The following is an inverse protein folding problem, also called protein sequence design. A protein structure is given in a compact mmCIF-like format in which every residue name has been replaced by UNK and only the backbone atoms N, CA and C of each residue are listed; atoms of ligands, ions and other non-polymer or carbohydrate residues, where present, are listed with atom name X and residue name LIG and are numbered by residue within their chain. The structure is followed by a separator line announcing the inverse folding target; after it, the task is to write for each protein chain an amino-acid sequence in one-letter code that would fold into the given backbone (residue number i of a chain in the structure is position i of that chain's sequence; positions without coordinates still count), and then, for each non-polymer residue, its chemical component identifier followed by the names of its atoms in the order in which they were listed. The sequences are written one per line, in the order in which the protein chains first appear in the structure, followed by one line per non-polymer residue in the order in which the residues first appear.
data_IF_135349261396
#
_entry.id   IF_135349261396
#
_cell.length_a   1.000
_cell.length_b   1.000
_cell.length_c   1.000
_cell.angle_alpha   90.00
_cell.angle_beta   90.00
_cell.angle_gamma   90.00
#
_symmetry.space_group_name_H-M   'P 1'
#
loop_
_entity.id
_entity.type
_entity.pdbx_description
1 polymer ?
#
# COMPACT_ATOMS: atom_id res chain seq x y z
N UNK A 1 39.69 -26.34 -47.78
CA UNK A 1 39.18 -27.84 -46.99
C UNK A 1 40.12 -27.31 -45.75
N UNK A 2 39.57 -28.00 -44.39
CA UNK A 2 40.11 -27.50 -43.08
C UNK A 2 39.87 -26.48 -42.43
N UNK A 3 39.54 -25.74 -41.62
CA UNK A 3 39.58 -25.37 -40.14
C UNK A 3 40.03 -24.02 -39.95
N UNK A 4 39.43 -22.96 -40.10
CA UNK A 4 39.83 -21.85 -38.95
C UNK A 4 38.76 -21.68 -37.70
N UNK A 5 38.86 -22.35 -36.30
CA UNK A 5 38.67 -22.34 -35.26
C UNK A 5 39.44 -21.26 -34.34
N UNK A 6 38.72 -19.96 -33.98
CA UNK A 6 38.75 -19.96 -32.83
C UNK A 6 37.98 -18.52 -32.75
N UNK A 7 37.43 -17.85 -32.06
CA UNK A 7 37.20 -16.39 -31.59
C UNK A 7 35.70 -15.47 -32.43
N UNK A 8 35.00 -15.35 -32.19
CA UNK A 8 34.43 -14.11 -31.43
C UNK A 8 32.81 -14.36 -31.78
N UNK A 9 31.86 -14.27 -30.41
CA UNK A 9 30.74 -13.60 -30.36
C UNK A 9 29.42 -14.26 -30.70
N UNK A 10 29.08 -14.92 -29.00
CA UNK A 10 27.74 -15.12 -29.05
C UNK A 10 27.58 -14.30 -28.15
N UNK A 11 26.63 -12.78 -28.44
CA UNK A 11 25.55 -12.30 -27.85
C UNK A 11 24.24 -13.09 -28.03
N UNK A 12 23.95 -13.99 -26.39
CA UNK A 12 22.69 -14.59 -26.10
C UNK A 12 22.37 -13.45 -25.31
N UNK A 13 21.04 -12.91 -25.88
CA UNK A 13 20.24 -11.72 -25.46
C UNK A 13 19.43 -13.14 -24.32
N UNK A 14 19.31 -12.83 -23.28
CA UNK A 14 18.34 -13.58 -22.17
C UNK A 14 16.96 -13.39 -22.28
N UNK A 15 16.46 -14.03 -23.29
CA UNK A 15 14.74 -13.69 -23.51
C UNK A 15 13.91 -13.88 -21.86
N UNK A 16 13.22 -13.20 -21.57
CA UNK A 16 12.22 -13.68 -20.27
C UNK A 16 11.42 -14.25 -20.88
N UNK A 17 11.72 -15.53 -20.58
CA UNK A 17 10.27 -16.50 -20.53
C UNK A 17 8.99 -16.00 -19.71
N UNK A 18 8.08 -15.60 -20.53
CA UNK A 18 6.88 -14.98 -20.05
C UNK A 18 6.14 -16.25 -20.27
N UNK A 19 5.54 -16.72 -18.57
CA UNK A 19 4.66 -17.43 -18.14
C UNK A 19 3.11 -17.18 -19.04
N UNK A 20 2.71 -17.84 -19.82
CA UNK A 20 1.34 -17.92 -20.28
C UNK A 20 0.02 -17.14 -19.19
N UNK A 21 -0.45 -16.25 -20.02
CA UNK A 21 -1.72 -15.67 -19.03
C UNK A 21 -2.67 -16.50 -18.50
N UNK A 22 -2.87 -16.81 -17.82
CA UNK A 22 -3.98 -17.74 -17.28
C UNK A 22 -5.47 -16.90 -17.81
N UNK A 23 -6.04 -17.91 -18.34
CA UNK A 23 -7.81 -17.47 -18.34
C UNK A 23 -8.33 -17.19 -17.59
N UNK A 24 -8.70 -15.53 -16.79
CA UNK A 24 -9.67 -15.61 -16.09
C UNK A 24 -11.07 -15.71 -15.89
N UNK A 25 -12.09 -16.66 -15.39
CA UNK A 25 -13.00 -16.62 -16.08
C UNK A 25 -13.90 -15.70 -14.77
N UNK A 26 -13.80 -14.36 -14.72
CA UNK A 26 -14.38 -13.63 -14.38
C UNK A 26 -14.94 -12.02 -14.76
N UNK A 27 -15.90 -11.77 -13.88
CA UNK A 27 -16.78 -10.70 -14.39
C UNK A 27 -15.69 -9.07 -13.92
N UNK A 28 -14.69 -9.20 -13.65
CA UNK A 28 -13.46 -7.97 -13.60
C UNK A 28 -12.57 -7.69 -14.59
N UNK A 29 -13.06 -6.93 -15.40
CA UNK A 29 -12.72 -6.45 -16.90
C UNK A 29 -11.31 -5.50 -16.15
N UNK A 30 -10.93 -5.45 -15.15
CA UNK A 30 -10.20 -4.03 -14.54
C UNK A 30 -8.82 -4.46 -13.60
N UNK A 31 -8.59 -6.07 -14.12
CA UNK A 31 -7.30 -6.40 -13.37
C UNK A 31 -6.53 -6.67 -14.57
N UNK A 32 -4.79 -7.31 -13.90
CA UNK A 32 -3.91 -7.24 -14.91
C UNK A 32 -2.84 -8.54 -14.24
N UNK A 33 -2.55 -9.07 -15.16
CA UNK A 33 -1.80 -10.01 -15.02
C UNK A 33 -0.46 -9.81 -14.02
N UNK A 34 -0.01 -10.59 -13.33
CA UNK A 34 1.61 -10.38 -12.76
C UNK A 34 1.97 -11.41 -13.12
N UNK A 35 2.80 -12.06 -13.62
CA UNK A 35 4.01 -13.21 -14.25
C UNK A 35 4.14 -13.73 -12.89
N UNK A 36 4.24 -13.61 -11.93
CA UNK A 36 5.39 -13.54 -10.94
C UNK A 36 6.92 -14.33 -11.52
N UNK A 37 7.55 -14.20 -10.33
CA UNK A 37 9.37 -14.57 -10.54
C UNK A 37 9.62 -14.18 -9.25
N UNK A 38 11.18 -14.02 -9.54
CA UNK A 38 12.16 -14.10 -8.24
C UNK A 38 12.39 -12.45 -8.06
N UNK A 39 12.42 -11.91 -7.38
CA UNK A 39 12.99 -10.26 -7.19
C UNK A 39 13.62 -10.22 -5.78
N UNK A 40 14.20 -9.13 -5.72
CA UNK A 40 15.01 -8.34 -4.75
C UNK A 40 14.10 -7.77 -4.05
N UNK A 41 13.24 -8.24 -2.91
CA UNK A 41 12.18 -7.25 -1.66
C UNK A 41 13.32 -6.49 -0.78
N UNK A 42 12.73 -5.13 -0.69
CA UNK A 42 13.24 -4.24 0.24
C UNK A 42 14.41 -3.73 -0.16
N UNK A 43 15.03 -2.86 0.70
CA UNK A 43 15.90 -2.61 0.67
C UNK A 43 16.99 -1.76 2.26
N UNK A 44 18.41 -1.98 1.45
CA UNK A 44 19.85 -1.65 1.89
C UNK A 44 19.96 -0.33 2.45
N UNK A 45 19.56 1.11 1.63
CA UNK A 45 19.74 2.54 1.37
C UNK A 45 19.08 3.03 2.28
N UNK A 46 17.87 2.72 2.59
CA UNK A 46 16.85 3.70 3.44
C UNK A 46 16.60 3.41 4.45
N UNK A 47 15.72 3.27 4.76
CA UNK A 47 14.88 3.04 6.04
C UNK A 47 15.12 1.81 6.72
N UNK A 48 15.60 1.98 8.14
CA UNK A 48 16.17 0.23 8.67
C UNK A 48 15.16 -1.23 8.34
N UNK A 49 13.90 -0.63 8.70
CA UNK A 49 12.85 -1.91 8.63
C UNK A 49 12.24 -2.13 7.22
N UNK A 50 13.38 -1.43 6.28
CA UNK A 50 13.33 -2.17 5.24
C UNK A 50 14.78 -3.65 4.02
N UNK A 51 15.05 -3.31 5.23
CA UNK A 51 16.90 -4.27 5.15
C UNK A 51 16.39 -5.59 5.88
N UNK A 52 17.21 -6.96 5.66
CA UNK A 52 18.30 -6.48 4.74
C UNK A 52 17.14 -7.20 3.16
N UNK A 53 17.67 -6.67 2.02
CA UNK A 53 17.35 -6.66 0.71
C UNK A 53 17.77 -7.88 0.45
N UNK A 54 16.45 -8.73 -0.06
CA UNK A 54 16.82 -10.60 0.22
C UNK A 54 15.87 -11.55 -1.02
N UNK A 55 16.38 -12.12 -1.92
CA UNK A 55 15.50 -12.84 -3.02
C UNK A 55 14.06 -13.01 -2.23
N UNK A 56 13.23 -13.13 -3.00
CA UNK A 56 12.11 -13.84 -2.59
C UNK A 56 11.33 -14.47 -4.15
N UNK A 57 10.52 -15.40 -4.05
CA UNK A 57 9.53 -15.73 -5.36
C UNK A 57 7.97 -15.59 -5.32
N UNK A 58 7.22 -14.99 -6.04
CA UNK A 58 6.33 -14.83 -6.30
C UNK A 58 5.53 -15.82 -7.21
N UNK A 59 4.55 -16.20 -6.72
CA UNK A 59 3.42 -17.00 -7.85
C UNK A 59 2.93 -15.82 -9.28
N UNK A 60 2.52 -16.53 -10.04
CA UNK A 60 1.55 -15.27 -10.73
C UNK A 60 -0.08 -15.41 -10.17
N UNK A 61 -0.10 -13.95 -10.36
CA UNK A 61 -1.57 -13.58 -9.73
C UNK A 61 -2.19 -12.33 -10.60
N UNK A 62 -3.28 -12.35 -10.59
CA UNK A 62 -4.12 -11.51 -10.89
C UNK A 62 -4.19 -9.85 -10.13
N UNK A 63 -3.84 -8.96 -10.28
CA UNK A 63 -3.96 -7.75 -9.49
C UNK A 63 -5.22 -6.36 -9.78
N UNK A 64 -5.72 -5.79 -8.74
CA UNK A 64 -6.75 -4.79 -9.26
C UNK A 64 -5.84 -3.54 -9.97
N UNK A 65 -5.85 -3.09 -11.39
CA UNK A 65 -5.31 -2.13 -12.35
C UNK A 65 -5.39 -0.48 -10.80
N UNK A 66 -6.29 -0.55 -9.80
CA UNK A 66 -6.11 0.66 -9.27
C UNK A 66 -7.03 0.34 -7.72
N UNK A 67 -6.34 1.03 -6.89
CA UNK A 67 -7.19 1.11 -5.11
C UNK A 67 -8.57 0.71 -5.53
N UNK A 68 -9.07 0.49 -4.54
CA UNK A 68 -10.70 0.12 -4.64
C UNK A 68 -11.67 1.85 -4.66
N UNK A 69 -11.91 1.94 -4.91
CA UNK A 69 -12.80 3.24 -5.50
C UNK A 69 -14.27 3.82 -4.34
N UNK A 70 -14.35 4.61 -4.08
CA UNK A 70 -15.62 4.86 -3.15
C UNK A 70 -16.91 4.15 -3.99
N UNK A 71 -17.11 4.22 -5.05
CA UNK A 71 -18.20 3.96 -6.48
C UNK A 71 -18.10 2.36 -5.66
N UNK A 72 -17.06 1.40 -5.69
CA UNK A 72 -16.98 0.42 -5.51
C UNK A 72 -17.42 0.08 -4.06
N UNK A 73 -16.85 0.57 -3.30
CA UNK A 73 -17.20 0.26 -1.82
C UNK A 73 -18.57 0.36 -1.46
N UNK A 74 -19.26 1.53 -1.92
CA UNK A 74 -20.42 2.32 -2.22
C UNK A 74 -21.51 0.34 -1.96
N UNK A 75 -21.47 0.10 -3.48
CA UNK A 75 -21.64 -1.29 -3.80
C UNK A 75 -21.83 -2.39 -3.01
N UNK A 76 -20.40 -2.75 -2.72
CA UNK A 76 -20.42 -3.21 -1.50
C UNK A 76 -21.50 -3.13 -0.34
N UNK A 77 -21.15 -1.72 0.45
CA UNK A 77 -21.36 -1.54 1.58
C UNK A 77 -23.42 -1.70 1.14
N UNK A 78 -24.13 -1.29 0.34
CA UNK A 78 -25.31 -1.43 -0.24
C UNK A 78 -25.77 -2.93 -0.37
N UNK A 79 -25.09 -4.00 -0.71
CA UNK A 79 -25.12 -4.73 -0.98
C UNK A 79 -25.31 -5.85 0.30
N UNK A 80 -24.42 -5.63 1.78
CA UNK A 80 -24.08 -6.29 2.36
C UNK A 80 -24.49 -5.69 3.62
N UNK A 81 -25.22 -4.16 3.69
CA UNK A 81 -24.98 -3.93 4.92
C UNK A 81 -24.22 -3.61 5.47
N UNK A 82 -23.10 -3.63 5.70
CA UNK A 82 -21.64 -3.14 6.12
C UNK A 82 -21.64 -2.31 7.19
N UNK A 83 -20.97 -2.11 7.97
CA UNK A 83 -20.22 -0.72 8.69
C UNK A 83 -18.86 -1.00 9.19
N UNK A 84 -18.08 -0.07 8.76
CA UNK A 84 -16.82 0.18 8.81
C UNK A 84 -16.38 0.03 10.31
N UNK A 85 -15.06 -0.13 10.85
CA UNK A 85 -14.46 0.10 12.17
C UNK A 85 -14.72 1.81 12.20
N UNK A 86 -14.84 2.65 11.24
CA UNK A 86 -14.86 3.61 11.63
C UNK A 86 -16.05 4.66 12.35
N UNK A 87 -17.47 3.66 11.67
CA UNK A 87 -18.57 3.82 11.91
C UNK A 87 -19.32 3.33 13.04
N UNK A 88 -18.23 2.28 13.81
CA UNK A 88 -18.87 1.42 14.90
C UNK A 88 -18.53 2.72 16.09
N UNK A 89 -19.00 2.22 17.51
CA UNK A 89 -18.57 3.13 18.64
C UNK A 89 -17.63 1.90 18.96
N UNK A 90 -15.81 2.71 19.54
CA UNK A 90 -14.83 1.49 20.16
C UNK A 90 -15.13 0.82 20.88
N UNK A 91 -15.14 0.20 21.81
CA UNK A 91 -15.30 -0.82 22.89
C UNK A 91 -14.32 -0.29 23.77
N UNK A 92 -14.52 0.03 24.97
CA UNK A 92 -13.85 0.32 25.98
C UNK A 92 -12.52 -1.37 26.50
N UNK A 93 -13.25 -2.61 26.21
CA UNK A 93 -12.29 -3.54 26.08
C UNK A 93 -11.56 -3.54 25.42
N UNK A 94 -11.59 -2.87 24.30
CA UNK A 94 -10.27 -2.96 22.97
C UNK A 94 -8.98 -1.91 23.60
N UNK A 95 -9.50 -0.94 24.82
CA UNK A 95 -8.49 0.22 24.81
C UNK A 95 -9.02 0.61 26.32
N UNK A 96 -7.80 -0.48 27.10
CA UNK A 96 -7.69 0.13 28.73
C UNK A 96 -7.03 1.24 28.83
N UNK A 97 -7.90 2.21 29.49
CA UNK A 97 -6.94 3.66 29.98
C UNK A 97 -7.62 4.41 29.56
N UNK A 98 -8.87 4.54 28.08
CA UNK A 98 -9.11 5.29 27.29
C UNK A 98 -10.26 5.86 28.56
N UNK A 99 -10.60 7.28 28.19
CA UNK A 99 -11.46 8.34 28.70
C UNK A 99 -13.09 7.61 27.62
N UNK A 100 -13.75 6.99 28.59
CA UNK A 100 -15.17 6.62 27.52
C UNK A 100 -15.70 7.38 27.05
N UNK A 101 -15.64 8.36 27.32
CA UNK A 101 -16.58 10.03 26.56
C UNK A 101 -15.84 9.81 25.47
N UNK A 102 -14.79 9.82 25.20
CA UNK A 102 -14.09 10.06 23.99
C UNK A 102 -14.16 8.89 22.47
N UNK A 103 -14.69 7.44 23.45
CA UNK A 103 -14.85 6.49 22.73
C UNK A 103 -16.23 6.38 21.88
N UNK A 104 -16.23 7.40 20.99
CA UNK A 104 -17.14 7.66 20.07
C UNK A 104 -16.44 7.00 18.10
N UNK A 105 -17.62 6.72 17.43
CA UNK A 105 -17.23 6.54 16.15
C UNK A 105 -16.98 7.75 15.55
N UNK A 106 -15.42 7.47 14.63
CA UNK A 106 -14.89 8.48 14.09
C UNK A 106 -13.38 7.62 13.48
N UNK A 107 -12.73 8.72 13.12
CA UNK A 107 -11.66 8.38 12.42
C UNK A 107 -10.30 9.26 12.24
N UNK A 108 -9.00 9.10 12.43
CA UNK A 108 -8.17 10.03 12.40
C UNK A 108 -8.29 11.00 10.94
N UNK A 109 -8.12 12.04 10.74
CA UNK A 109 -8.10 13.35 9.98
C UNK A 109 -6.75 14.14 9.67
N UNK A 110 -6.00 14.24 8.87
CA UNK A 110 -4.88 15.29 8.83
C UNK A 110 -5.75 16.07 8.50
N UNK A 111 -5.02 17.35 9.49
CA UNK A 111 -5.73 18.79 9.46
C UNK A 111 -4.11 20.02 9.16
N UNK A 112 -3.90 20.19 8.08
CA UNK A 112 -2.66 21.41 7.73
C UNK A 112 -2.54 22.16 8.79
N UNK A 113 -1.54 22.23 9.25
CA UNK A 113 -1.35 23.26 9.91
C UNK A 113 -1.25 24.44 9.54
N UNK A 114 -0.85 25.86 9.86
CA UNK A 114 -1.56 26.98 9.21
C UNK A 114 0.11 27.37 9.77
N UNK A 115 1.24 27.10 10.31
CA UNK A 115 2.42 27.29 10.02
C UNK A 115 3.30 26.39 10.62
N UNK A 116 4.86 26.24 10.80
CA UNK A 116 5.72 24.74 10.46
C UNK A 116 5.31 24.49 12.46
N UNK A 117 5.64 23.29 12.31
CA UNK A 117 4.82 22.60 13.94
C UNK A 117 6.55 21.65 13.92
N UNK A 118 6.46 21.15 15.07
CA UNK A 118 7.47 20.14 15.96
C UNK A 118 6.79 18.77 15.30
N UNK A 119 7.88 18.31 14.13
CA UNK A 119 7.56 16.72 13.58
C UNK A 119 7.65 15.57 14.08
N UNK A 120 8.10 15.62 15.82
CA UNK A 120 7.70 14.46 16.96
C UNK A 120 6.66 14.41 17.16
N UNK A 121 5.73 15.28 17.29
CA UNK A 121 4.63 15.58 17.85
C UNK A 121 3.06 15.07 17.26
N UNK A 122 3.41 14.28 15.84
CA UNK A 122 2.66 14.84 15.47
C UNK A 122 0.91 15.24 15.25
N UNK A 123 0.90 16.51 15.32
CA UNK A 123 -0.14 17.64 15.81
C UNK A 123 -0.60 17.63 14.88
N UNK A 124 -0.81 17.57 14.02
CA UNK A 124 -1.68 17.20 12.34
C UNK A 124 -2.57 16.18 12.34
N UNK A 125 -2.73 15.30 12.87
CA UNK A 125 -3.50 14.01 13.51
C UNK A 125 -4.63 14.51 14.24
N UNK A 126 -5.72 14.27 13.77
CA UNK A 126 -6.75 14.55 14.79
C UNK A 126 -8.09 13.59 14.58
N UNK A 127 -8.53 12.75 15.90
CA UNK A 127 -9.02 11.94 16.09
C UNK A 127 -10.65 12.92 15.87
N UNK A 128 -11.44 12.29 14.34
CA UNK A 128 -12.48 13.52 14.26
C UNK A 128 -13.68 12.44 14.49
N UNK A 129 -14.58 12.73 15.46
CA UNK A 129 -16.01 11.96 15.24
C UNK A 129 -17.05 11.79 14.49
N UNK A 130 -17.07 10.86 13.90
CA UNK A 130 -18.12 10.62 12.55
C UNK A 130 -17.11 10.91 11.26
N UNK A 131 -16.22 10.91 11.46
CA UNK A 131 -15.55 11.08 9.85
C UNK A 131 -15.25 9.05 9.43
N UNK A 132 -15.59 8.85 8.28
CA UNK A 132 -15.48 7.49 7.99
C UNK A 132 -15.99 7.90 6.33
N UNK A 133 -15.41 6.70 5.43
CA UNK A 133 -15.26 6.57 4.09
C UNK A 133 -16.27 7.57 3.43
N UNK A 134 -17.55 7.95 4.29
CA UNK A 134 -18.86 8.45 3.46
C UNK A 134 -18.69 9.82 3.60
N UNK A 135 -18.09 10.16 4.64
CA UNK A 135 -17.49 11.52 5.53
C UNK A 135 -16.04 11.86 5.76
N UNK A 136 -15.38 11.41 4.66
CA UNK A 136 -13.66 11.65 5.00
C UNK A 136 -13.12 12.65 5.58
N UNK A 137 -14.44 14.11 6.28
CA UNK A 137 -13.19 15.07 6.89
C UNK A 137 -14.43 15.19 7.93
N UNK A 138 -15.16 14.18 8.57
CA UNK A 138 -15.94 14.63 9.59
C UNK A 138 -17.43 14.79 8.80
N UNK A 139 -18.56 14.67 9.95
CA UNK A 139 -19.82 14.68 9.47
C UNK A 139 -20.84 15.53 8.37
N UNK A 140 -20.40 16.61 8.24
CA UNK A 140 -20.40 17.59 7.30
C UNK A 140 -19.81 17.62 5.82
N UNK A 141 -18.63 16.48 5.28
CA UNK A 141 -18.24 16.45 4.54
C UNK A 141 -19.25 15.00 3.53
N UNK A 142 -18.73 15.19 2.38
CA UNK A 142 -19.11 14.00 2.07
C UNK A 142 -18.04 13.54 0.57
N UNK A 143 -18.83 11.63 -0.20
CA UNK A 143 -18.00 11.83 -1.27
C UNK A 143 -18.53 11.74 -2.93
N UNK A 144 -19.88 12.67 -2.75
CA UNK A 144 -20.43 13.09 -4.22
C UNK A 144 -19.56 13.82 -4.59
N UNK A 145 -19.59 13.16 -5.99
CA UNK A 145 -18.10 13.43 -7.01
C UNK A 145 -16.79 13.10 -7.11
N UNK A 146 -16.59 11.84 -6.00
CA UNK A 146 -15.36 11.59 -5.70
C UNK A 146 -15.95 10.20 -5.88
N UNK A 147 -16.60 9.76 -6.88
CA UNK A 147 -16.84 7.76 -7.30
C UNK A 147 -15.68 7.24 -7.87
N UNK A 148 -14.99 7.64 -8.21
CA UNK A 148 -13.81 7.52 -8.69
C UNK A 148 -12.00 7.83 -7.97
N UNK A 149 -12.02 8.27 -6.99
CA UNK A 149 -11.26 8.33 -5.57
C UNK A 149 -10.99 7.00 -4.91
N UNK A 150 -10.06 6.73 -4.69
CA UNK A 150 -9.71 5.57 -3.34
C UNK A 150 -10.63 5.80 -2.37
N UNK A 151 -11.49 4.68 -1.92
CA UNK A 151 -11.73 4.37 -0.87
C UNK A 151 -10.69 4.78 0.39
N UNK A 152 -10.94 5.49 1.39
CA UNK A 152 -10.13 5.98 2.62
C UNK A 152 -10.55 5.75 4.19
N UNK A 153 -10.43 5.53 5.45
CA UNK A 153 -10.83 5.49 6.57
C UNK A 153 -11.79 4.05 6.69
N UNK A 154 -10.75 2.99 5.76
CA UNK A 154 -10.65 1.68 5.73
C UNK A 154 -9.41 1.11 6.80
N UNK A 155 -9.89 0.74 7.88
CA UNK A 155 -9.24 -0.56 8.88
C UNK A 155 -9.24 -2.01 8.11
N UNK A 156 -7.94 -2.69 8.26
CA UNK A 156 -7.73 -3.92 7.64
C UNK A 156 -9.10 -5.01 7.96
N UNK A 157 -9.99 -5.08 9.01
CA UNK A 157 -10.75 -5.74 8.44
C UNK A 157 -12.21 -5.61 7.44
N UNK A 158 -11.90 -4.04 7.50
CA UNK A 158 -13.06 -3.08 6.56
C UNK A 158 -12.73 -3.94 4.70
N UNK A 159 -10.96 -3.79 4.50
CA UNK A 159 -10.32 -4.00 3.42
C UNK A 159 -10.64 -5.90 2.79
N UNK A 160 -10.71 -6.12 4.14
CA UNK A 160 -10.85 -8.14 3.96
C UNK A 160 -12.21 -8.53 3.97
N UNK A 161 -13.29 -7.64 4.26
CA UNK A 161 -14.73 -8.49 4.20
C UNK A 161 -15.24 -7.55 2.93
N UNK A 162 -14.43 -6.45 2.09
CA UNK A 162 -14.69 -5.92 0.71
C UNK A 162 -13.81 -7.29 0.04
N UNK A 163 -12.87 -7.50 0.30
CA UNK A 163 -12.15 -8.62 -0.76
C UNK A 163 -12.67 -9.90 -1.04
N UNK A 164 -13.24 -10.63 0.06
CA UNK A 164 -14.10 -11.66 0.37
C UNK A 164 -15.04 -11.47 -0.45
N UNK A 165 -16.15 -10.43 -0.25
CA UNK A 165 -17.19 -10.25 -0.41
C UNK A 165 -17.01 -9.59 -2.75
N UNK A 166 -15.78 -9.59 -2.81
CA UNK A 166 -15.62 -9.59 -3.77
C UNK A 166 -15.17 -10.72 -4.58
N UNK A 167 -14.86 -11.50 -3.93
CA UNK A 167 -14.42 -13.07 -4.36
C UNK A 167 -12.61 -12.98 -4.54
N UNK A 168 -12.56 -11.86 -4.09
CA UNK A 168 -10.81 -11.72 -4.34
C UNK A 168 -10.33 -11.90 -2.62
N UNK A 169 -8.67 -10.99 -2.97
CA UNK A 169 -8.35 -11.49 -1.34
C UNK A 169 -7.39 -10.11 -1.16
N UNK A 170 -6.65 -9.49 -0.29
CA UNK A 170 -5.51 -8.68 -0.04
C UNK A 170 -4.47 -9.25 -0.49
N UNK A 171 -3.32 -8.44 -0.99
CA UNK A 171 -2.32 -9.24 -1.28
C UNK A 171 -1.31 -9.74 -0.27
N UNK A 172 -0.34 -9.98 -0.20
CA UNK A 172 0.96 -10.23 0.68
C UNK A 172 1.80 -8.92 0.29
N UNK A 173 2.94 -8.60 1.57
CA UNK A 173 3.29 -7.45 1.21
C UNK A 173 4.49 -8.04 0.20
N UNK A 174 4.68 -9.08 -0.21
CA UNK A 174 5.90 -9.83 -1.01
C UNK A 174 5.04 -9.64 -2.84
N UNK A 175 3.25 -9.88 -2.65
CA UNK A 175 3.07 -9.51 -4.17
C UNK A 175 2.96 -8.36 -4.41
N UNK A 176 2.60 -7.53 -3.30
CA UNK A 176 2.01 -5.86 -3.28
C UNK A 176 3.50 -5.31 -4.36
N UNK A 177 4.70 -5.63 -3.44
CA UNK A 177 6.52 -4.94 -3.90
C UNK A 177 6.43 -5.44 -5.31
N UNK A 178 6.51 -6.65 -5.32
CA UNK A 178 6.57 -7.46 -6.79
C UNK A 178 6.03 -6.97 -7.71
N UNK A 179 4.55 -6.35 -7.72
CA UNK A 179 3.79 -5.45 -8.83
C UNK A 179 4.07 -4.23 -8.76
N UNK A 180 4.61 -3.51 -7.26
CA UNK A 180 4.86 -2.28 -7.61
C UNK A 180 5.92 -2.06 -8.26
N UNK A 181 6.71 -3.10 -8.08
CA UNK A 181 8.06 -2.80 -9.16
C UNK A 181 8.05 -2.73 -10.55
N UNK A 182 6.85 -3.23 -10.90
CA UNK A 182 6.52 -3.12 -12.39
C UNK A 182 7.85 -4.39 -13.57
N UNK A 183 8.89 -4.74 -12.56
CA UNK A 183 9.83 -5.63 -13.48
C UNK A 183 10.78 -4.90 -13.61
N UNK A 184 11.06 -4.11 -13.03
CA UNK A 184 12.32 -3.26 -13.15
C UNK A 184 12.80 -3.62 -11.51
N UNK A 185 14.34 -4.16 -11.83
CA UNK A 185 15.56 -4.51 -10.57
C UNK A 185 15.79 -3.62 -10.05
N UNK A 186 15.41 -3.50 -8.86
CA UNK A 186 15.86 -2.93 -7.49
C UNK A 186 15.73 -1.01 -8.18
N UNK A 187 14.99 -0.25 -8.53
CA UNK A 187 14.61 0.87 -8.58
C UNK A 187 14.07 1.54 -7.55
N UNK A 188 14.24 2.36 -7.58
CA UNK A 188 13.78 3.71 -6.37
C UNK A 188 12.42 3.83 -6.36
N UNK A 189 11.37 3.79 -7.48
CA UNK A 189 10.26 4.14 -7.65
C UNK A 189 9.75 2.97 -9.19
N UNK A 190 8.26 2.92 -9.16
CA UNK A 190 7.90 2.29 -9.92
C UNK A 190 7.73 2.65 -11.23
N UNK A 191 8.73 3.51 -11.34
CA UNK A 191 8.82 4.16 -12.59
C UNK A 191 10.03 4.12 -12.89
N UNK A 192 11.40 3.81 -12.14
CA UNK A 192 12.79 4.30 -12.16
C UNK A 192 13.40 4.85 -10.89
N UNK A 193 14.33 5.71 -10.97
CA UNK A 193 15.19 5.86 -10.03
C UNK A 193 15.01 7.70 -9.97
N UNK A 194 14.79 8.08 -10.65
CA UNK A 194 14.39 9.35 -10.48
C UNK A 194 13.02 9.98 -10.13
N UNK A 195 12.57 10.85 -9.25
CA UNK A 195 11.91 11.14 -8.29
C UNK A 195 10.60 11.79 -9.36
N UNK A 196 11.17 12.78 -10.24
CA UNK A 196 10.17 13.54 -11.69
C UNK A 196 10.91 13.36 -12.67
N UNK A 197 11.07 12.29 -13.55
CA UNK A 197 11.41 12.28 -14.93
C UNK A 197 10.94 13.13 -15.33
N UNK A 198 11.83 14.34 -16.08
CA UNK A 198 11.82 15.28 -17.07
C UNK A 198 10.71 16.13 -16.60
N UNK A 199 11.09 16.33 -15.00
CA UNK A 199 9.72 17.83 -14.23
C UNK A 199 8.64 16.98 -13.85
N UNK A 200 7.85 15.68 -14.44
CA UNK A 200 6.98 14.87 -14.52
C UNK A 200 6.41 14.76 -13.25
N UNK A 201 5.48 15.15 -12.89
CA UNK A 201 4.42 14.30 -11.52
C UNK A 201 4.07 13.20 -11.71
N UNK A 202 4.44 12.10 -11.61
CA UNK A 202 4.32 10.99 -11.43
C UNK A 202 3.61 10.15 -10.23
N UNK A 203 3.07 10.86 -9.36
CA UNK A 203 2.38 10.04 -8.09
C UNK A 203 1.51 11.61 -7.54
N UNK A 204 0.65 11.12 -6.77
CA UNK A 204 -0.05 12.27 -5.69
C UNK A 204 0.63 12.23 -4.43
N UNK A 205 1.74 12.75 -4.14
CA UNK A 205 2.95 13.08 -2.46
C UNK A 205 2.59 14.54 -2.48
N UNK A 206 3.12 14.76 -1.54
CA UNK A 206 3.29 16.05 -0.39
C UNK A 206 4.28 16.76 -1.55
N UNK A 207 4.23 18.00 -1.67
CA UNK A 207 4.88 19.17 -2.60
C UNK A 207 4.86 20.63 -1.65
N UNK A 208 6.31 20.90 -0.69
CA UNK A 208 6.24 22.06 -0.02
C UNK A 208 6.81 21.38 1.28
N UNK A 209 7.09 22.21 2.14
CA UNK A 209 7.50 22.11 3.79
C UNK A 209 6.34 21.30 3.92
N UNK A 210 6.52 19.86 4.91
CA UNK A 210 5.68 19.11 5.55
C UNK A 210 5.73 19.26 6.58
N UNK A 211 4.09 19.44 7.48
CA UNK A 211 3.13 19.46 7.19
C UNK A 211 2.53 20.63 6.89
N UNK A 212 3.37 21.87 6.79
CA UNK A 212 2.07 22.89 6.81
C UNK A 212 2.60 24.09 5.28
N UNK A 213 3.32 23.77 4.41
CA UNK A 213 3.01 24.63 3.36
C UNK A 213 2.83 23.26 2.14
N UNK A 214 1.66 23.21 1.53
CA UNK A 214 1.15 22.69 0.32
C UNK A 214 1.29 23.73 -0.81
N UNK A 215 2.24 23.15 -1.87
CA UNK A 215 2.35 23.73 -3.12
C UNK A 215 1.54 23.42 -4.15
N UNK A 216 0.85 22.45 -4.28
CA UNK A 216 -0.27 22.04 -4.87
C UNK A 216 -1.32 22.98 -5.02
N UNK A 217 -2.15 23.05 -6.51
CA UNK A 217 -3.00 23.87 -6.35
C UNK A 217 -4.30 23.49 -5.59
N UNK A 218 -4.90 22.34 -5.33
CA UNK A 218 -5.85 21.71 -4.42
C UNK A 218 -5.38 21.63 -3.03
N UNK A 219 -6.08 21.95 -2.10
CA UNK A 219 -6.05 21.08 -0.67
C UNK A 219 -5.28 19.99 -0.12
N UNK A 220 -4.04 19.66 0.28
CA UNK A 220 -4.00 18.41 0.58
C UNK A 220 -5.06 17.07 0.68
N UNK A 221 -5.23 15.53 -0.32
CA UNK A 221 -6.17 15.19 -0.33
C UNK A 221 -5.66 14.26 -1.42
N UNK A 222 -6.06 12.52 -1.17
CA UNK A 222 -6.61 11.64 -2.37
C UNK A 222 -7.12 11.87 -3.44
N UNK A 223 -6.54 11.83 -5.13
CA UNK A 223 -6.51 12.19 -6.19
C UNK A 223 -7.87 11.03 -7.11
N UNK A 224 -8.57 11.31 -8.14
CA UNK A 224 -8.99 10.06 -8.35
C UNK A 224 -8.02 8.71 -8.79
N UNK A 225 -8.48 7.76 -8.57
CA UNK A 225 -7.18 6.56 -9.11
C UNK A 225 -7.12 6.87 -10.90
N UNK A 226 -5.88 6.49 -10.81
CA UNK A 226 -5.52 6.34 -12.27
C UNK A 226 -5.23 8.03 -12.97
N UNK A 227 -4.60 8.89 -12.38
CA UNK A 227 -4.43 9.74 -12.74
C UNK A 227 -2.86 10.47 -13.50
N UNK A 228 -2.84 9.56 -12.56
CA UNK A 228 -0.73 9.35 -13.28
C UNK A 228 -0.37 8.12 -13.87
N UNK A 229 0.98 8.23 -14.76
CA UNK A 229 1.47 7.15 -15.45
C UNK A 229 1.24 5.95 -14.74
N UNK A 230 0.20 4.35 -15.40
CA UNK A 230 1.07 3.18 -14.63
C UNK A 230 2.01 2.72 -14.74
N UNK A 231 2.64 2.13 -13.58
CA UNK A 231 4.11 0.97 -13.83
C UNK A 231 4.71 0.12 -15.08
N UNK A 232 5.02 -0.54 -15.85
CA UNK A 232 5.23 -1.42 -16.65
C UNK A 232 4.10 -2.69 -16.88
N UNK A 233 3.91 -3.07 -15.71
CA UNK A 233 2.49 -3.92 -15.44
C UNK A 233 1.47 -3.67 -15.62
N UNK A 234 1.05 -2.32 -15.75
CA UNK A 234 -0.40 -1.90 -16.09
C UNK A 234 -1.04 -1.09 -14.66
N UNK A 235 0.15 -1.29 -13.53
CA UNK A 235 -1.04 -0.87 -12.14
C UNK A 235 -0.51 0.47 -12.44
N UNK A 236 -1.90 1.36 -11.32
CA UNK A 236 -1.65 2.66 -11.38
C UNK A 236 -1.39 3.02 -9.28
N UNK A 237 -0.65 4.16 -9.17
CA UNK A 237 -0.72 4.76 -8.15
C UNK A 237 -0.17 3.71 -6.96
N UNK A 238 0.82 3.14 -7.55
CA UNK A 238 1.47 2.16 -6.25
C UNK A 238 2.60 2.99 -5.66
N UNK A 239 2.39 4.06 -5.86
CA UNK A 239 3.50 4.99 -5.14
C UNK A 239 2.30 6.58 -4.95
N UNK A 240 2.06 6.65 -3.48
CA UNK A 240 1.45 7.76 -3.07
C UNK A 240 -0.15 7.29 -3.25
N UNK A 241 -0.49 8.44 -3.51
CA UNK A 241 -2.33 8.46 -3.30
C UNK A 241 -3.12 7.96 -1.95
N UNK A 242 -2.84 6.95 -1.69
CA UNK A 242 -3.25 6.22 -0.37
C UNK A 242 -2.45 5.25 0.01
N UNK A 243 -2.15 4.96 1.23
CA UNK A 243 -1.71 3.68 1.77
C UNK A 243 -2.28 2.79 1.48
N UNK A 244 -1.94 1.01 1.64
CA UNK A 244 -2.55 0.02 1.01
C UNK A 244 -2.28 -0.79 2.09
N UNK A 245 -3.01 -1.61 2.44
CA UNK A 245 -3.39 -2.61 3.21
C UNK A 245 -2.46 -4.11 2.82
N UNK A 246 -1.95 -4.71 3.37
CA UNK A 246 -1.56 -5.92 2.86
C UNK A 246 -1.82 -7.16 4.28
N UNK A 247 -1.55 -8.34 4.01
CA UNK A 247 -2.14 -9.08 4.90
C UNK A 247 -0.81 -9.90 5.71
N UNK A 248 -0.16 -9.19 5.27
CA UNK A 248 1.61 -9.35 6.76
C UNK A 248 1.44 -8.65 7.63
N UNK A 249 1.53 -9.81 8.99
CA UNK A 249 1.94 -9.36 9.87
C UNK A 249 3.37 -8.55 9.85
N UNK A 250 3.38 -7.49 10.57
CA UNK A 250 4.59 -6.38 10.75
C UNK A 250 5.77 -6.95 11.58
N UNK A 251 6.95 -7.36 10.89
CA UNK A 251 8.31 -7.40 11.73
C UNK A 251 9.18 -6.18 11.43
N UNK A 252 9.98 -5.77 12.20
CA UNK A 252 11.16 -4.84 12.20
C UNK A 252 11.75 -4.63 11.56
N UNK A 253 12.55 -5.96 10.78
CA UNK A 253 13.60 -6.04 10.05
C UNK A 253 12.84 -7.60 8.94
N UNK A 254 13.72 -7.48 7.77
CA UNK A 254 13.18 -8.83 6.80
C UNK A 254 14.18 -10.00 7.41
N UNK A 255 13.86 -11.37 6.73
CA UNK A 255 14.80 -12.37 6.91
C UNK A 255 15.87 -11.91 6.36
N UNK A 256 16.92 -12.75 6.83
CA UNK A 256 18.94 -12.74 6.27
C UNK A 256 18.06 -13.55 4.64
N UNK A 257 19.22 -13.03 3.78
CA UNK A 257 18.45 -13.03 2.56
C UNK A 257 19.41 -14.73 1.97
N UNK A 258 18.60 -15.83 1.63
CA UNK A 258 19.04 -17.19 1.28
C UNK A 258 19.10 -17.02 0.09
N UNK A 259 20.69 -17.13 -0.79
CA UNK A 259 20.98 -16.86 -1.71
C UNK A 259 20.82 -18.15 -2.66
N UNK A 260 20.86 -19.46 -2.04
CA UNK A 260 20.65 -20.98 -2.64
C UNK A 260 19.10 -20.60 -3.20
N UNK A 261 18.80 -21.06 -4.79
CA UNK A 261 17.75 -21.51 -5.32
C UNK A 261 16.85 -22.39 -4.77
N UNK A 262 17.32 -23.44 -4.19
CA UNK A 262 16.60 -24.17 -3.18
C UNK A 262 15.58 -23.35 -1.60
N UNK A 263 16.32 -22.49 -1.41
CA UNK A 263 16.35 -22.25 0.06
C UNK A 263 15.42 -20.66 0.01
N UNK A 264 15.23 -20.04 -1.47
CA UNK A 264 14.49 -18.50 -1.51
C UNK A 264 13.10 -18.99 -1.10
N UNK A 265 12.78 -17.71 -0.52
CA UNK A 265 11.12 -18.33 -0.15
C UNK A 265 10.29 -18.11 -0.95
N UNK A 266 9.37 -18.18 -0.69
CA UNK A 266 7.95 -18.13 -1.75
C UNK A 266 6.50 -18.02 -1.64
N UNK A 267 6.64 -16.55 -1.35
CA UNK A 267 5.35 -15.49 -0.96
C UNK A 267 5.69 -15.83 0.54
N UNK A 268 6.48 -14.98 0.94
CA UNK A 268 6.85 -15.17 2.80
C UNK A 268 5.24 -14.80 3.15
N UNK A 269 4.93 -14.75 4.76
CA UNK A 269 3.90 -14.19 5.00
C UNK A 269 4.21 -13.22 6.39
N UNK A 270 5.29 -12.72 6.29
CA UNK A 270 6.06 -11.69 7.51
C UNK A 270 5.52 -12.33 8.97
N UNK A 271 5.81 -12.00 9.69
CA UNK A 271 5.39 -12.61 11.40
C UNK A 271 4.52 -13.38 11.73
N UNK A 272 4.39 -13.75 12.82
CA UNK A 272 2.99 -14.16 13.55
C UNK A 272 2.64 -12.70 13.90
N UNK A 273 1.10 -13.26 14.43
CA UNK A 273 0.10 -11.69 15.24
C UNK A 273 0.77 -11.44 16.51
N UNK A 274 1.65 -11.98 16.62
CA UNK A 274 2.27 -12.14 18.24
C UNK A 274 3.34 -11.16 18.83
N UNK A 275 4.20 -11.55 17.13
CA UNK A 275 5.42 -10.54 17.05
C UNK A 275 5.41 -9.43 16.51
N UNK A 276 3.86 -9.08 16.27
CA UNK A 276 3.66 -7.89 15.41
C UNK A 276 3.62 -6.41 16.29
N UNK A 277 3.02 -6.87 17.44
CA UNK A 277 2.87 -5.38 18.67
C UNK A 277 3.98 -4.84 19.23
N UNK A 278 3.41 -3.49 19.28
CA UNK A 278 4.18 -2.85 19.50
C UNK A 278 4.93 -2.70 20.77
N UNK A 279 6.22 -3.10 20.66
CA UNK A 279 7.15 -3.24 22.41
C UNK A 279 7.25 -2.04 22.67
N UNK A 280 7.29 -0.66 22.32
CA UNK A 280 7.18 0.54 22.88
C UNK A 280 5.69 1.21 23.39
N UNK A 281 4.53 0.41 22.92
CA UNK A 281 3.72 0.26 23.58
C UNK A 281 2.54 -0.62 24.34
N UNK A 282 3.06 -1.02 25.54
CA UNK A 282 2.71 -2.70 25.64
C UNK A 282 1.73 -2.65 26.32
N UNK A 283 0.60 -1.60 26.85
CA UNK A 283 -0.65 -1.80 26.79
C UNK A 283 -1.69 -1.36 25.71
N UNK A 284 -1.01 -1.28 24.71
CA UNK A 284 -1.95 -1.08 23.45
C UNK A 284 -1.50 -2.67 22.65
N UNK A 285 -2.24 -3.72 23.13
CA UNK A 285 -2.43 -5.33 22.44
C UNK A 285 -2.94 -5.49 21.16
N UNK A 286 -2.88 -4.31 20.47
CA UNK A 286 -3.51 -4.63 18.88
C UNK A 286 -2.10 -4.89 17.84
N UNK A 287 -2.85 -5.69 17.18
CA UNK A 287 -1.62 -6.34 16.36
C UNK A 287 -1.10 -5.50 14.69
N UNK A 288 -0.34 -5.58 14.29
CA UNK A 288 -0.01 -4.59 13.23
C UNK A 288 0.45 -5.31 12.03
N UNK A 289 -0.48 -4.41 10.72
CA UNK A 289 -0.04 -4.98 9.95
C UNK A 289 0.56 -4.07 8.69
N UNK A 290 1.18 -4.65 7.45
CA UNK A 290 2.03 -3.62 6.41
C UNK A 290 1.43 -3.07 5.94
N UNK A 291 1.26 -1.86 5.64
CA UNK A 291 0.46 -0.50 4.74
C UNK A 291 1.77 -0.72 4.02
N UNK A 292 1.67 -0.75 2.39
CA UNK A 292 2.62 -0.39 1.21
C UNK A 292 2.19 1.17 0.30
N UNK A 293 3.23 1.48 -0.03
CA UNK A 293 2.96 2.68 -1.00
C UNK A 293 3.33 4.18 -0.74
N UNK A 294 2.76 4.66 0.26
CA UNK A 294 2.81 5.44 0.98
C UNK A 294 1.64 6.13 0.56
N UNK A 295 1.46 7.54 0.86
CA UNK A 295 0.07 9.17 0.50
C UNK A 295 0.25 10.04 -0.32
N UNK A 296 -0.98 10.52 -0.45
CA UNK A 296 -0.67 12.02 -0.68
C UNK A 296 0.01 13.04 0.42
N UNK A 297 0.46 12.48 1.76
CA UNK A 297 0.93 13.23 2.32
C UNK A 297 2.25 12.95 2.72
N UNK A 298 2.88 12.00 2.09
CA UNK A 298 4.40 11.61 2.18
C UNK A 298 4.97 12.54 1.52
N UNK A 299 6.10 13.01 1.72
CA UNK A 299 7.08 14.17 1.63
C UNK A 299 8.60 13.73 1.97
N UNK A 300 9.62 14.44 0.64
CA UNK A 300 10.82 14.28 0.90
C UNK A 300 11.62 14.46 2.09
N UNK A 301 11.23 15.10 2.88
CA UNK A 301 11.64 15.76 3.90
C UNK A 301 11.10 15.68 5.21
N UNK A 302 9.85 14.29 5.54
CA UNK A 302 9.33 14.16 6.08
C UNK A 302 9.37 12.14 6.13
N UNK A 303 8.85 12.07 5.38
CA UNK A 303 8.34 10.24 5.20
C UNK A 303 8.41 10.19 3.56
N UNK A 304 9.63 9.32 3.51
CA UNK A 304 10.07 9.03 1.73
C UNK A 304 9.75 7.46 1.74
N UNK A 305 8.43 7.08 1.98
CA UNK A 305 7.76 5.83 2.23
C UNK A 305 6.61 5.37 1.26
N UNK A 306 6.60 6.57 0.32
CA UNK A 306 6.12 6.29 -1.12
C UNK A 306 6.90 5.66 -2.33
N UNK A 307 7.77 4.77 -1.83
CA UNK A 307 8.74 3.67 -2.89
C UNK A 307 7.96 2.07 -2.48
N UNK A 308 8.42 1.46 -3.51
CA UNK A 308 7.73 -0.11 -3.90
C UNK A 308 8.48 -0.85 -2.47
N UNK A 309 9.92 -0.76 -1.90
CA UNK A 309 10.51 -1.23 -1.15
C UNK A 309 10.25 -0.86 0.43
N UNK A 310 9.55 0.42 0.46
CA UNK A 310 8.79 0.75 2.07
C UNK A 310 7.92 0.40 2.47
N UNK A 311 7.76 0.42 3.86
CA UNK A 311 7.34 -0.72 4.18
C UNK A 311 6.33 0.90 6.05
N UNK A 312 5.35 0.32 6.24
CA UNK A 312 4.72 0.85 7.61
C UNK A 312 4.29 0.10 8.15
N UNK A 313 4.15 -0.37 9.65
CA UNK A 313 3.58 -0.67 10.70
C UNK A 313 2.16 0.23 11.03
N UNK A 314 1.15 -0.88 10.70
CA UNK A 314 -0.26 0.13 11.26
C UNK A 314 -0.88 -1.22 11.96
N UNK A 315 -1.75 -0.18 12.61
CA UNK A 315 -3.02 -1.12 13.69
C UNK A 315 -4.23 -1.89 13.07
N UNK A 316 -4.41 -3.00 13.14
CA UNK A 316 -5.40 -3.75 12.51
C UNK A 316 -6.78 -2.86 12.25
N UNK A 317 -7.41 -1.96 13.46
CA UNK A 317 -7.97 -0.92 13.90
C UNK A 317 -8.14 0.05 13.61
N UNK A 318 -6.86 0.70 13.07
CA UNK A 318 -6.59 2.23 12.84
C UNK A 318 -7.37 2.41 11.30
N UNK A 319 -8.31 3.01 11.15
CA UNK A 319 -8.46 3.76 10.29
C UNK A 319 -8.28 5.49 9.61
N UNK A 320 -7.46 5.88 8.89
CA UNK A 320 -7.11 7.29 8.06
C UNK A 320 -7.60 7.72 7.24
N UNK A 321 -7.45 9.46 6.98
CA UNK A 321 -7.43 9.39 5.84
C UNK A 321 -6.96 9.62 4.31
N UNK A 322 -6.16 8.39 4.60
CA UNK A 322 -4.99 8.70 3.51
C UNK A 322 -4.57 6.90 3.82
N UNK A 323 -5.91 5.77 3.99
CA UNK A 323 -5.49 4.45 3.87
C UNK A 323 -6.56 3.74 3.14
N UNK A 324 -6.13 2.97 2.02
CA UNK A 324 -6.97 2.05 1.21
C UNK A 324 -6.39 1.40 0.99
N UNK A 325 -6.96 0.46 0.17
CA UNK A 325 -6.42 -0.95 -0.16
C UNK A 325 -6.80 -1.25 -1.74
N UNK A 326 -6.18 -2.68 -2.21
CA UNK A 326 -6.40 -2.69 -3.71
C UNK A 326 -6.61 -3.90 -3.67
N UNK A 327 -7.08 -5.09 -4.59
CA UNK A 327 -7.37 -6.91 -4.27
C UNK A 327 -6.69 -7.59 -5.12
N UNK A 328 -6.45 -8.82 -5.14
CA UNK A 328 -5.96 -9.70 -5.82
C UNK A 328 -7.08 -11.04 -6.04
N UNK A 329 -6.38 -11.62 -6.92
CA UNK A 329 -7.03 -13.03 -7.42
C UNK A 329 -5.48 -13.76 -8.02
N UNK A 330 -5.65 -14.96 -6.83
CA UNK A 330 -4.42 -16.21 -7.01
C UNK A 330 -5.14 -17.33 -8.04
N UNK A 331 -3.95 -17.58 -9.12
CA UNK A 331 -4.36 -18.86 -9.84
C UNK A 331 -3.99 -20.21 -8.70
N UNK A 332 -5.16 -20.95 -9.00
CA UNK A 332 -4.83 -22.71 -7.96
C UNK A 332 -4.41 -23.15 -8.88
#
# INVERSE_FOLDING_TARGET
MQERLCQQNSSRKSGKQITPKPTHKGRDRDMVWIPGGTFMMGCDRHYPEESPAHLVRVGGFWMDRYAVTNKQFQHFVKATGYRTVAECQPKLEDYPGAIPELLVAGSAVFQQPKQPVNLQNCSWWVYVPGANWRHPRGASSSIKGKENYPVVHIAYEDAEAYATWAGKSLPTEAEWEFAARGGLDSAVYAWGNEFSPQGKRMANTWEGEFPWQNLKPNSPGAEPVGLYPPNDYGLYDMVGNVWEWTTDWYQGHHPENKTKPCCIPINPRGATQEESYDPTVPQAQIPRKVLKGGSFLCAPNYCQRYRPAARHPETVDTSTCHIGFRCIVRVS
#
